data_IF_579485288103
#
_entry.id   IF_579485288103
#
_cell.length_a   1.000
_cell.length_b   1.000
_cell.length_c   1.000
_cell.angle_alpha   90.00
_cell.angle_beta   90.00
_cell.angle_gamma   90.00
#
_symmetry.space_group_name_H-M   'P 1'
#
loop_
_entity.id
_entity.type
_entity.pdbx_description
1 polymer ?
#
# COMPACT_ATOMS: atom_id res chain seq x y z
N UNK A 1 27.36 16.77 -8.91
CA UNK A 1 26.89 15.59 -8.28
C UNK A 1 26.08 14.83 -9.29
N UNK A 2 27.26 13.62 -9.50
CA UNK A 2 26.80 12.35 -10.28
C UNK A 2 25.51 11.62 -9.71
N UNK A 3 24.64 11.88 -10.03
CA UNK A 3 23.37 10.80 -9.80
C UNK A 3 23.44 9.32 -10.06
N UNK A 4 23.30 8.37 -9.37
CA UNK A 4 23.49 7.26 -8.78
C UNK A 4 22.42 6.45 -10.49
N UNK A 5 22.44 5.62 -11.01
CA UNK A 5 20.83 5.04 -11.32
C UNK A 5 20.78 3.79 -10.31
N UNK A 6 19.47 4.12 -10.21
CA UNK A 6 18.54 2.94 -8.93
C UNK A 6 17.86 1.99 -9.92
N UNK A 7 17.86 0.90 -9.40
CA UNK A 7 17.12 -0.76 -9.89
C UNK A 7 16.45 -0.88 -8.78
N UNK A 8 15.45 -1.78 -9.60
CA UNK A 8 15.07 -2.83 -8.47
C UNK A 8 15.24 -4.36 -8.56
N UNK A 9 15.58 -4.90 -7.81
CA UNK A 9 16.38 -6.22 -7.90
C UNK A 9 15.53 -7.64 -7.35
N UNK A 10 14.51 -6.80 -6.25
CA UNK A 10 13.41 -8.14 -6.29
C UNK A 10 12.09 -7.43 -5.26
N UNK A 11 11.24 -8.26 -5.37
CA UNK A 11 9.66 -7.68 -5.01
C UNK A 11 8.88 -9.04 -5.06
N UNK A 12 8.11 -9.03 -3.64
CA UNK A 12 7.33 -9.82 -3.14
C UNK A 12 5.84 -9.11 -2.26
N UNK A 13 5.11 -10.05 -1.99
CA UNK A 13 4.00 -9.50 -1.13
C UNK A 13 3.16 -10.45 -0.89
N UNK A 14 2.49 -9.94 0.73
CA UNK A 14 1.97 -11.03 1.30
C UNK A 14 0.43 -11.34 0.50
N UNK A 15 -0.62 -12.14 0.61
CA UNK A 15 -2.09 -12.24 -0.41
C UNK A 15 -2.43 -11.03 0.48
N UNK A 16 -3.18 -10.51 -0.16
CA UNK A 16 -4.03 -9.23 0.40
C UNK A 16 -5.50 -10.05 1.29
N UNK A 17 -5.43 -9.75 2.70
CA UNK A 17 -6.80 -9.92 3.48
C UNK A 17 -7.75 -8.86 3.40
N UNK A 18 -8.99 -9.08 3.46
CA UNK A 18 -9.94 -8.17 3.62
C UNK A 18 -10.15 -7.99 5.32
N UNK A 19 -10.43 -6.74 5.25
CA UNK A 19 -11.64 -6.32 6.77
C UNK A 19 -12.28 -7.07 7.79
N UNK A 20 -11.60 -7.26 8.62
CA UNK A 20 -11.58 -8.96 9.42
C UNK A 20 -11.44 -10.16 9.26
N UNK A 21 -11.04 -10.27 7.83
CA UNK A 21 -11.04 -11.61 7.51
C UNK A 21 -9.37 -12.10 7.80
N UNK A 22 -8.70 -13.21 7.22
CA UNK A 22 -8.22 -14.01 7.43
C UNK A 22 -6.69 -13.59 8.36
N UNK A 23 -6.15 -11.90 7.97
CA UNK A 23 -4.83 -11.30 8.27
C UNK A 23 -5.26 -10.64 9.27
N UNK A 24 -6.57 -10.84 9.51
CA UNK A 24 -7.18 -9.82 10.72
C UNK A 24 -5.89 -10.27 12.37
N UNK A 25 -5.47 -11.34 12.41
CA UNK A 25 -4.85 -11.43 13.78
C UNK A 25 -3.29 -10.82 13.29
N UNK A 26 -2.85 -10.50 12.58
CA UNK A 26 -1.42 -10.63 12.51
C UNK A 26 -1.27 -9.02 12.20
N UNK A 27 -0.20 -8.51 13.14
CA UNK A 27 -0.09 -6.90 12.94
C UNK A 27 0.65 -6.33 11.77
N UNK A 28 0.83 -5.40 11.48
CA UNK A 28 1.46 -4.67 10.35
C UNK A 28 3.37 -4.81 10.24
N UNK A 29 3.96 -4.80 11.69
CA UNK A 29 5.26 -5.24 11.66
C UNK A 29 5.29 -6.55 11.56
N UNK A 30 4.31 -7.73 11.63
CA UNK A 30 4.66 -9.03 11.54
C UNK A 30 4.67 -8.90 10.11
N UNK A 31 3.78 -8.51 9.29
CA UNK A 31 3.66 -8.44 8.03
C UNK A 31 5.06 -8.33 7.08
N UNK A 32 5.22 -6.88 7.69
CA UNK A 32 6.70 -6.14 7.04
C UNK A 32 7.77 -6.88 7.33
N UNK A 33 7.95 -7.89 8.36
CA UNK A 33 8.97 -8.43 8.46
C UNK A 33 9.09 -9.81 7.99
N UNK A 34 7.57 -10.28 7.02
CA UNK A 34 7.33 -11.28 6.81
C UNK A 34 8.03 -11.19 4.62
N UNK A 35 7.48 -9.80 4.44
CA UNK A 35 7.93 -9.65 3.65
C UNK A 35 9.39 -8.51 2.99
N UNK A 36 9.74 -8.11 4.19
CA UNK A 36 10.92 -7.75 4.00
C UNK A 36 11.93 -9.06 4.20
N UNK A 37 11.88 -10.01 4.73
CA UNK A 37 12.76 -10.80 5.25
C UNK A 37 12.98 -11.85 3.61
N UNK A 38 11.93 -12.15 2.96
CA UNK A 38 11.81 -12.68 1.48
C UNK A 38 12.00 -11.80 0.47
N UNK A 39 12.14 -10.67 0.63
CA UNK A 39 12.31 -9.53 -1.06
C UNK A 39 13.66 -9.34 -0.56
N UNK A 40 14.88 -9.44 0.71
CA UNK A 40 15.84 -9.73 0.66
C UNK A 40 16.61 -10.97 0.38
N UNK A 41 15.82 -12.05 0.64
CA UNK A 41 16.21 -13.32 0.33
C UNK A 41 16.03 -13.45 -1.24
N UNK A 42 15.09 -12.92 -1.86
CA UNK A 42 15.03 -12.92 -3.12
C UNK A 42 16.22 -12.05 -3.95
N UNK A 43 16.53 -11.44 -3.55
CA UNK A 43 17.68 -10.19 -4.13
C UNK A 43 18.69 -11.10 -3.93
N UNK A 44 19.22 -12.35 -3.23
CA UNK A 44 20.10 -12.97 -2.71
C UNK A 44 21.49 -12.16 -1.99
N UNK A 45 20.78 -11.62 -1.23
CA UNK A 45 21.93 -11.15 -0.21
C UNK A 45 21.22 -11.22 1.19
N UNK A 46 22.35 -10.66 2.12
CA UNK A 46 22.07 -10.64 3.30
C UNK A 46 21.63 -9.76 3.98
N UNK A 47 20.71 -9.55 5.04
CA UNK A 47 19.89 -8.82 5.60
C UNK A 47 21.14 -7.31 6.60
N UNK A 48 22.15 -7.67 6.80
CA UNK A 48 23.08 -6.51 7.58
C UNK A 48 23.47 -6.68 6.27
N UNK A 49 23.97 -6.65 4.86
CA UNK A 49 24.11 -5.51 3.76
C UNK A 49 22.95 -4.43 3.56
N UNK A 50 22.16 -4.24 3.79
CA UNK A 50 21.24 -3.38 3.47
C UNK A 50 21.39 -2.22 4.64
N UNK A 51 21.62 -1.18 4.16
CA UNK A 51 22.12 0.29 4.40
C UNK A 51 20.54 0.88 5.34
N UNK A 52 19.70 1.18 5.08
CA UNK A 52 18.12 1.42 5.28
C UNK A 52 16.87 0.85 5.15
N UNK A 53 16.28 0.37 6.00
CA UNK A 53 14.89 0.38 5.52
C UNK A 53 13.73 1.85 5.85
N UNK A 54 13.02 1.94 4.72
CA UNK A 54 11.87 3.02 4.26
C UNK A 54 10.44 2.05 4.80
N UNK A 55 9.83 2.71 5.49
CA UNK A 55 8.44 2.11 5.34
C UNK A 55 7.66 2.68 5.21
N UNK A 56 6.92 2.65 4.29
CA UNK A 56 5.39 3.19 3.83
C UNK A 56 4.07 2.73 4.85
N UNK A 57 3.44 3.27 5.15
CA UNK A 57 2.35 3.15 6.14
C UNK A 57 1.28 3.88 6.38
N UNK A 58 -0.11 4.20 6.26
CA UNK A 58 -0.99 4.93 6.54
C UNK A 58 -1.20 5.35 8.19
N UNK A 59 -1.21 4.11 8.34
CA UNK A 59 -1.87 4.01 10.10
C UNK A 59 -0.79 3.13 10.78
N UNK A 60 -0.25 4.10 11.64
CA UNK A 60 0.87 3.19 12.27
C UNK A 60 0.46 2.98 13.94
N UNK A 61 -1.33 3.62 14.35
CA UNK A 61 -1.24 3.26 15.70
C UNK A 61 -1.33 1.94 15.86
N UNK A 62 -0.89 2.02 17.22
CA UNK A 62 -0.81 0.07 17.82
C UNK A 62 0.06 -0.43 17.63
N UNK A 63 1.23 -0.25 16.69
CA UNK A 63 2.36 -0.78 15.99
C UNK A 63 3.45 -0.27 17.35
N UNK A 64 3.51 0.31 18.23
CA UNK A 64 4.61 0.66 18.89
C UNK A 64 5.02 1.64 18.79
N UNK A 65 7.00 1.94 19.30
CA UNK A 65 7.39 2.75 18.91
C UNK A 65 8.48 2.75 17.66
N UNK A 66 7.92 3.52 16.46
CA UNK A 66 9.12 3.21 15.10
C UNK A 66 9.48 2.36 14.76
N UNK A 67 8.18 1.84 14.25
CA UNK A 67 8.05 0.57 13.52
C UNK A 67 8.72 0.37 12.36
N UNK A 68 9.69 0.95 11.48
CA UNK A 68 10.39 0.80 11.13
C UNK A 68 11.79 -0.34 11.36
N UNK A 69 11.94 0.86 12.62
CA UNK A 69 13.39 0.28 13.43
C UNK A 69 12.84 -1.29 13.87
N UNK A 70 11.94 -1.60 14.42
CA UNK A 70 11.09 -3.03 14.66
C UNK A 70 11.41 -3.95 13.61
N UNK A 71 10.75 -3.60 12.36
CA UNK A 71 11.12 -4.35 11.39
C UNK A 71 12.37 -4.39 11.00
N UNK A 72 13.14 -3.73 11.08
CA UNK A 72 14.97 -3.64 10.19
C UNK A 72 15.46 -4.63 11.46
N UNK A 73 15.16 -4.64 12.72
CA UNK A 73 15.90 -5.63 13.67
C UNK A 73 15.38 -7.03 13.76
N UNK A 74 14.49 -6.82 13.73
CA UNK A 74 13.56 -8.23 13.61
C UNK A 74 13.54 -9.01 12.38
N UNK A 75 14.58 -8.55 11.15
CA UNK A 75 14.63 -9.02 9.86
C UNK A 75 16.03 -9.10 9.97
N UNK A 76 16.49 -9.28 10.99
CA UNK A 76 18.21 -9.18 11.14
C UNK A 76 18.82 -8.29 10.62
N UNK A 77 18.52 -6.89 9.89
CA UNK A 77 19.78 -5.85 9.75
C UNK A 77 20.93 -5.45 10.54
N UNK A 78 21.62 -4.73 10.19
CA UNK A 78 22.63 -3.92 10.87
C UNK A 78 22.40 -3.23 12.08
N UNK A 79 22.16 -2.93 13.24
CA UNK A 79 22.37 -1.92 14.03
C UNK A 79 22.61 -0.58 13.24
N UNK A 80 23.98 -0.71 12.49
CA UNK A 80 24.21 0.29 11.91
C UNK A 80 22.93 1.28 10.71
N UNK A 81 22.13 0.19 10.04
CA UNK A 81 21.27 0.75 9.47
C UNK A 81 20.27 1.44 9.41
N UNK A 82 19.99 2.96 9.08
CA UNK A 82 18.67 3.65 9.11
C UNK A 82 17.65 2.71 8.66
N UNK A 83 16.61 3.46 9.19
CA UNK A 83 15.14 3.00 9.52
C UNK A 83 14.12 4.23 9.56
N UNK A 84 13.62 4.59 8.75
CA UNK A 84 12.44 5.83 8.86
C UNK A 84 11.21 4.99 8.20
N UNK A 85 9.87 5.86 8.49
CA UNK A 85 8.90 5.82 8.21
C UNK A 85 8.27 7.21 7.58
N UNK A 86 7.47 6.80 6.58
CA UNK A 86 6.35 8.03 5.62
C UNK A 86 5.05 7.92 5.65
N UNK A 87 4.19 8.94 5.80
CA UNK A 87 3.16 8.53 5.59
C UNK A 87 2.65 9.51 4.57
N UNK A 88 1.77 9.17 3.31
CA UNK A 88 1.01 9.80 2.21
C UNK A 88 0.09 9.18 1.91
N UNK A 89 -0.92 8.58 3.20
CA UNK A 89 -2.01 7.84 2.85
C UNK A 89 -1.76 6.52 2.15
N UNK A 90 -2.99 6.47 1.21
CA UNK A 90 -2.51 5.25 0.05
C UNK A 90 -1.31 5.23 -1.15
N UNK A 91 -0.49 6.35 -0.84
CA UNK A 91 0.70 6.56 -1.71
C UNK A 91 1.97 6.74 -0.59
N UNK A 92 1.82 6.22 0.37
CA UNK A 92 2.65 6.04 1.18
C UNK A 92 4.08 5.08 1.24
N UNK A 93 3.17 3.84 0.24
CA UNK A 93 4.98 2.60 -0.08
C UNK A 93 5.34 3.35 -1.57
N UNK A 94 4.68 4.21 -1.88
CA UNK A 94 5.45 5.02 -3.39
C UNK A 94 6.24 6.24 -3.01
N UNK A 95 5.54 6.59 -1.75
CA UNK A 95 6.87 7.79 -1.15
C UNK A 95 7.76 7.38 -0.34
N UNK A 96 7.64 6.23 0.15
CA UNK A 96 8.60 5.24 0.61
C UNK A 96 9.73 4.91 -0.54
N UNK A 97 9.67 4.30 -1.56
CA UNK A 97 9.90 4.00 -2.48
C UNK A 97 10.90 5.36 -3.23
N UNK A 98 10.53 6.69 -3.41
CA UNK A 98 10.78 7.72 -3.83
C UNK A 98 11.85 8.30 -2.57
N UNK A 99 11.79 7.94 -1.28
CA UNK A 99 12.59 8.56 -0.28
C UNK A 99 14.10 7.18 -0.67
N UNK A 100 13.95 6.25 -0.72
CA UNK A 100 14.43 5.32 -0.74
C UNK A 100 15.54 5.64 -1.87
N UNK A 101 14.84 5.92 -3.35
CA UNK A 101 15.70 6.25 -4.40
C UNK A 101 16.43 7.27 -4.40
N UNK A 102 15.98 8.44 -3.70
CA UNK A 102 16.12 9.52 -3.59
C UNK A 102 17.89 9.39 -3.04
N UNK A 103 18.04 8.74 -1.54
CA UNK A 103 19.03 8.26 -0.79
C UNK A 103 19.91 7.54 -1.63
N UNK A 104 19.57 6.19 -2.57
CA UNK A 104 20.25 5.88 -3.57
C UNK A 104 21.28 6.67 -4.46
N UNK A 105 20.55 7.85 -5.16
CA UNK A 105 20.48 8.27 -6.44
C UNK A 105 21.72 9.33 -6.04
N UNK A 106 21.77 9.45 -4.88
CA UNK A 106 22.65 10.58 -3.81
C UNK A 106 23.56 10.30 -3.29
N UNK A 107 24.01 8.66 -3.31
CA UNK A 107 25.07 7.46 -2.94
C UNK A 107 24.61 7.72 -1.16
N UNK A 108 23.66 7.85 -0.73
CA UNK A 108 23.62 8.01 0.84
C UNK A 108 24.07 6.76 1.20
N UNK A 109 22.91 5.71 0.27
CA UNK A 109 23.18 4.02 0.53
C UNK A 109 23.41 3.64 -0.87
N UNK A 110 23.78 2.19 -0.45
CA UNK A 110 23.94 1.85 -1.72
C UNK A 110 22.61 0.50 -2.03
N UNK A 111 22.38 0.40 -1.07
CA UNK A 111 21.13 -0.81 -0.97
C UNK A 111 20.21 -0.30 0.24
N UNK A 112 18.64 -0.69 -0.12
CA UNK A 112 17.91 -0.26 0.23
C UNK A 112 16.32 -0.82 -0.05
N UNK A 113 16.19 -1.33 1.56
CA UNK A 113 14.63 -2.58 1.99
C UNK A 113 13.41 -1.13 1.91
N UNK A 114 12.54 -1.08 0.95
CA UNK A 114 10.92 -0.67 0.66
C UNK A 114 10.08 -1.71 0.97
N UNK A 115 9.45 -1.12 2.16
CA UNK A 115 8.05 -1.89 2.48
C UNK A 115 6.95 -1.32 2.74
N UNK A 116 5.99 -1.48 1.98
CA UNK A 116 4.77 -0.58 2.35
C UNK A 116 3.33 -2.03 3.26
N UNK A 117 3.10 -1.30 4.13
CA UNK A 117 2.16 -2.18 4.63
C UNK A 117 1.17 -1.55 5.62
N UNK A 118 -0.19 -2.28 5.76
CA UNK A 118 -0.98 -2.14 6.62
C UNK A 118 -2.09 -2.83 7.36
N UNK A 119 -2.39 -2.85 8.45
CA UNK A 119 -3.04 -4.20 9.14
C UNK A 119 -4.54 -3.26 9.79
N UNK A 120 -4.90 -2.76 8.66
CA UNK A 120 -6.44 -1.90 9.21
C UNK A 120 -7.53 -2.82 10.02
N UNK A 121 -7.15 -4.15 9.77
CA UNK A 121 -8.44 -5.21 10.73
C UNK A 121 -7.76 -4.75 12.95
N UNK A 122 -6.41 -3.99 12.86
CA UNK A 122 -5.94 -3.83 14.24
C UNK A 122 -5.45 -2.53 13.75
N UNK A 123 -6.36 -1.38 13.51
CA UNK A 123 -6.19 0.00 13.62
C UNK A 123 -6.88 0.07 15.49
N UNK A 124 -7.07 1.10 16.44
CA UNK A 124 -7.57 0.61 17.36
C UNK A 124 -8.57 1.56 17.66
N UNK A 125 -9.16 1.20 18.32
CA UNK A 125 -10.14 3.17 19.08
C UNK A 125 -9.34 3.85 19.63
N UNK A 126 -9.49 5.31 19.61
CA UNK A 126 -9.10 6.08 20.57
C UNK A 126 -9.67 7.13 21.69
N UNK A 127 -9.00 7.44 22.69
CA UNK A 127 -9.94 8.04 23.52
C UNK A 127 -8.82 9.98 23.77
N UNK A 128 -9.64 10.92 22.77
CA UNK A 128 -9.02 11.73 22.95
C UNK A 128 -8.76 12.77 24.25
N UNK A 129 -9.54 12.43 25.25
CA UNK A 129 -9.58 13.63 26.14
C UNK A 129 -9.61 13.45 27.55
N UNK A 130 -8.90 11.71 27.28
CA UNK A 130 -8.74 10.74 28.44
C UNK A 130 -7.73 11.13 29.51
N UNK A 131 -6.55 11.51 28.94
CA UNK A 131 -5.10 11.74 29.67
C UNK A 131 -5.36 13.03 30.90
N UNK A 132 -6.06 13.83 30.31
CA UNK A 132 -6.68 14.56 31.04
C UNK A 132 -7.24 14.81 32.54
N UNK A 133 -8.10 13.61 32.39
CA UNK A 133 -8.96 12.93 32.56
C UNK A 133 -10.69 13.59 32.48
N UNK A 134 -11.23 12.33 32.51
CA UNK A 134 -12.92 12.55 32.05
C UNK A 134 -13.17 13.12 33.26
N UNK A 135 -13.41 14.26 33.87
CA UNK A 135 -13.74 14.88 34.78
C UNK A 135 -15.20 14.77 35.05
N UNK A 136 -16.49 14.86 34.11
CA UNK A 136 -17.87 14.87 34.37
C UNK A 136 -17.91 14.17 33.05
N UNK A 137 -19.40 13.10 33.29
CA UNK A 137 -19.71 12.76 31.40
C UNK A 137 -18.98 11.62 31.14
N UNK A 138 -19.66 10.84 30.10
CA UNK A 138 -18.73 9.92 29.47
C UNK A 138 -17.77 10.09 28.82
N UNK A 139 -16.60 9.22 28.41
CA UNK A 139 -15.64 8.70 27.93
C UNK A 139 -15.96 8.35 26.29
N UNK A 140 -15.48 9.42 25.44
CA UNK A 140 -16.06 9.05 23.79
C UNK A 140 -14.80 7.54 23.53
N UNK A 141 -14.77 6.96 22.68
CA UNK A 141 -14.13 5.82 22.36
C UNK A 141 -14.43 6.42 20.52
N UNK A 142 -13.85 6.25 19.92
CA UNK A 142 -13.19 7.29 18.58
C UNK A 142 -13.05 5.76 17.66
N UNK A 143 -13.59 5.41 16.34
CA UNK A 143 -12.84 4.54 15.33
C UNK A 143 -11.34 5.57 14.70
N UNK A 144 -10.00 5.14 15.10
CA UNK A 144 -9.43 5.72 14.80
C UNK A 144 -8.72 5.57 12.99
N UNK A 145 -9.32 4.86 12.33
CA UNK A 145 -9.57 3.66 11.17
C UNK A 145 -10.52 5.11 10.48
N UNK A 146 -11.52 5.56 10.87
CA UNK A 146 -11.94 6.55 10.68
C UNK A 146 -11.31 7.97 10.40
N UNK A 147 -11.18 8.37 11.59
CA UNK A 147 -11.12 9.96 12.24
C UNK A 147 -9.77 10.18 11.48
N UNK A 148 -8.45 9.11 11.53
CA UNK A 148 -7.30 9.15 11.09
C UNK A 148 -6.80 8.90 9.64
N UNK A 149 -7.54 7.87 9.26
CA UNK A 149 -7.42 7.42 7.88
C UNK A 149 -8.60 8.32 6.66
N UNK A 150 -9.93 7.19 6.63
CA UNK A 150 -11.13 7.23 5.88
C UNK A 150 -11.95 8.25 5.84
N UNK A 151 -11.88 9.43 6.79
CA UNK A 151 -12.47 10.39 6.47
C UNK A 151 -11.34 11.69 6.70
N UNK A 152 -11.64 12.63 5.67
CA UNK A 152 -10.61 13.89 5.30
C UNK A 152 -11.19 15.37 5.85
N UNK A 153 -10.27 15.68 7.03
CA UNK A 153 -10.93 16.73 7.56
C UNK A 153 -10.69 18.10 6.79
N UNK A 154 -10.14 18.12 5.41
CA UNK A 154 -10.34 19.26 4.85
C UNK A 154 -11.45 19.09 3.78
N UNK A 155 -12.05 18.75 2.98
CA UNK A 155 -13.16 17.88 2.00
C UNK A 155 -14.09 17.68 3.16
N UNK A 156 -13.97 17.36 4.97
CA UNK A 156 -14.95 17.03 5.71
C UNK A 156 -16.05 15.64 5.16
N UNK A 157 -15.64 14.75 4.72
CA UNK A 157 -16.12 13.79 4.07
C UNK A 157 -14.98 12.71 3.66
N UNK A 158 -15.76 11.44 3.96
CA UNK A 158 -15.20 9.78 4.00
C UNK A 158 -14.75 9.84 2.39
N UNK A 159 -13.42 8.71 2.33
CA UNK A 159 -12.87 9.14 0.71
C UNK A 159 -13.94 8.56 -0.33
N UNK A 160 -14.86 7.58 -0.28
CA UNK A 160 -15.81 7.20 -1.11
C UNK A 160 -16.59 8.43 -1.17
N UNK A 161 -16.93 9.16 -0.11
CA UNK A 161 -17.64 10.38 -0.52
C UNK A 161 -16.99 11.55 -1.77
N UNK A 162 -15.69 11.73 -1.57
CA UNK A 162 -14.81 12.50 -2.56
C UNK A 162 -14.68 12.06 -3.97
N UNK A 163 -15.07 10.19 -4.00
CA UNK A 163 -15.44 9.29 -5.61
C UNK A 163 -16.45 9.67 -5.62
N UNK A 164 -17.40 9.98 -5.29
CA UNK A 164 -18.47 10.54 -5.90
C UNK A 164 -18.69 11.89 -6.18
N UNK A 165 -17.87 12.96 -5.72
CA UNK A 165 -17.44 14.28 -6.01
C UNK A 165 -16.77 14.24 -7.06
N UNK A 166 -15.99 13.27 -7.41
CA UNK A 166 -14.92 13.22 -8.68
C UNK A 166 -15.78 12.95 -10.09
N UNK A 167 -16.84 12.05 -9.32
CA UNK A 167 -17.70 11.13 -10.71
C UNK A 167 -18.97 12.18 -11.04
N UNK A 168 -19.45 13.25 -10.28
CA UNK A 168 -20.53 14.06 -10.18
C UNK A 168 -19.91 15.23 -10.73
N UNK A 169 -18.30 15.71 -10.82
CA UNK A 169 -17.66 16.57 -12.06
C UNK A 169 -17.74 16.50 -13.12
N UNK A 170 -17.05 15.12 -13.49
CA UNK A 170 -16.80 14.34 -14.63
C UNK A 170 -17.66 13.86 -15.00
N UNK A 171 -18.88 13.76 -14.73
CA UNK A 171 -20.20 12.73 -15.37
C UNK A 171 -19.98 11.42 -15.63
N UNK A 172 -19.02 11.00 -14.74
CA UNK A 172 -19.18 9.41 -14.06
C UNK A 172 -20.57 8.57 -14.28
N UNK A 173 -20.81 7.84 -14.57
CA UNK A 173 -21.88 7.43 -14.60
C UNK A 173 -21.97 6.06 -13.53
N UNK A 174 -22.81 5.93 -12.43
CA UNK A 174 -22.91 4.32 -11.84
C UNK A 174 -22.55 3.20 -12.51
N UNK A 175 -23.24 2.76 -13.55
CA UNK A 175 -22.73 1.99 -14.86
C UNK A 175 -21.68 1.79 -15.41
N UNK A 176 -20.71 2.87 -15.40
CA UNK A 176 -19.46 2.84 -15.90
C UNK A 176 -18.49 2.41 -14.59
N UNK A 177 -18.95 2.78 -13.20
CA UNK A 177 -18.21 2.29 -12.08
C UNK A 177 -18.53 0.70 -11.70
N UNK A 178 -19.98 0.62 -12.07
CA UNK A 178 -19.80 -0.95 -11.56
C UNK A 178 -19.44 -1.98 -13.27
N UNK A 179 -19.19 -1.39 -13.88
CA UNK A 179 -18.79 -2.06 -15.32
C UNK A 179 -17.09 -1.99 -14.95
N UNK A 180 -16.29 -0.91 -14.45
CA UNK A 180 -15.41 -1.77 -14.40
C UNK A 180 -14.39 -1.91 -13.04
N UNK A 181 -15.59 -1.99 -12.51
CA UNK A 181 -15.27 -2.97 -10.75
C UNK A 181 -15.30 -4.15 -11.29
N UNK A 182 -16.44 -4.53 -12.29
CA UNK A 182 -16.81 -6.15 -12.62
C UNK A 182 -15.64 -6.21 -13.38
N UNK A 183 -14.80 -5.77 -14.48
CA UNK A 183 -13.78 -5.86 -15.16
C UNK A 183 -12.71 -6.26 -14.11
N UNK A 184 -12.45 -5.45 -12.99
CA UNK A 184 -11.59 -5.77 -11.88
C UNK A 184 -11.47 -7.08 -11.02
N UNK A 185 -12.68 -7.53 -10.84
CA UNK A 185 -12.80 -8.37 -9.77
C UNK A 185 -12.77 -10.06 -10.84
N UNK A 186 -13.15 -9.84 -11.98
CA UNK A 186 -13.18 -10.99 -12.75
C UNK A 186 -11.66 -11.20 -13.25
N UNK A 187 -11.06 -10.13 -13.49
CA UNK A 187 -9.23 -10.14 -13.93
C UNK A 187 -9.10 -10.63 -13.02
N UNK A 188 -9.18 -10.67 -11.45
CA UNK A 188 -8.51 -10.65 -9.61
C UNK A 188 -8.94 -11.91 -9.73
N UNK A 189 -10.15 -12.52 -9.88
CA UNK A 189 -10.45 -14.11 -9.84
C UNK A 189 -9.89 -14.80 -10.96
N UNK A 190 -9.67 -14.59 -11.82
CA UNK A 190 -9.18 -15.27 -13.12
C UNK A 190 -7.43 -15.63 -12.70
N UNK A 191 -6.96 -14.25 -12.38
CA UNK A 191 -5.43 -14.41 -11.99
C UNK A 191 -5.01 -14.95 -10.93
N UNK A 192 -5.60 -14.97 -9.69
CA UNK A 192 -5.37 -16.00 -8.58
C UNK A 192 -6.04 -17.20 -9.17
N UNK A 193 -7.26 -17.66 -9.85
CA UNK A 193 -7.37 -18.98 -10.41
C UNK A 193 -6.27 -19.56 -11.24
N UNK A 194 -5.63 -19.02 -12.16
CA UNK A 194 -4.42 -19.08 -12.89
C UNK A 194 -2.92 -19.41 -12.08
N UNK A 195 -2.99 -19.17 -10.70
CA UNK A 195 -1.79 -18.97 -9.86
C UNK A 195 -0.73 -17.96 -10.88
N UNK A 196 -1.58 -17.05 -11.74
CA UNK A 196 -0.48 -15.64 -12.03
C UNK A 196 0.15 -14.92 -10.48
N UNK A 197 -0.44 -14.62 -9.25
CA UNK A 197 0.08 -14.51 -9.01
C UNK A 197 1.21 -15.10 -7.94
N UNK A 198 1.11 -16.50 -7.63
CA UNK A 198 1.88 -17.24 -6.95
C UNK A 198 3.20 -16.83 -6.66
N UNK A 199 3.80 -16.81 -8.10
CA UNK A 199 5.77 -15.99 -7.82
C UNK A 199 5.33 -14.38 -7.23
N UNK A 200 4.27 -14.03 -6.70
CA UNK A 200 4.80 -12.86 -5.68
C UNK A 200 4.34 -13.24 -4.45
N UNK A 201 3.44 -13.80 -4.04
CA UNK A 201 2.76 -14.17 -2.74
C UNK A 201 4.20 -14.73 -1.84
N UNK A 202 4.08 -14.46 -0.72
CA UNK A 202 4.58 -14.78 0.92
C UNK A 202 3.82 -15.36 1.18
N UNK A 203 2.99 -16.59 1.35
CA UNK A 203 1.95 -17.31 2.35
C UNK A 203 2.56 -17.04 3.73
N UNK A 204 1.47 -16.24 4.80
CA UNK A 204 1.70 -15.78 6.07
C UNK A 204 0.72 -17.12 7.08
N UNK A 205 1.69 -17.49 7.69
CA UNK A 205 1.43 -18.49 8.57
C UNK A 205 0.23 -17.71 9.95
N UNK A 206 -1.19 -18.25 10.04
CA UNK A 206 -1.82 -17.78 10.82
C UNK A 206 -2.06 -18.91 11.65
N UNK A 207 -1.90 -18.78 13.48
CA UNK A 207 -1.30 -19.35 14.44
C UNK A 207 -3.07 -19.61 15.10
N UNK A 208 -3.28 -20.66 15.55
CA UNK A 208 -4.45 -20.33 16.35
C UNK A 208 -3.89 -21.40 17.42
N UNK A 209 -5.55 -21.58 18.51
CA UNK A 209 -5.56 -22.72 19.36
C UNK A 209 -5.52 -23.71 18.92
N UNK A 210 -6.10 -24.40 17.22
CA UNK A 210 -6.49 -25.30 16.67
C UNK A 210 -4.94 -25.75 16.19
N UNK A 211 -3.98 -24.96 15.96
CA UNK A 211 -2.87 -25.35 15.11
C UNK A 211 -2.52 -24.01 14.05
N UNK A 212 -1.88 -24.35 13.20
CA UNK A 212 -1.02 -23.02 12.31
C UNK A 212 -2.09 -23.73 10.93
N UNK A 213 -2.49 -22.55 10.54
CA UNK A 213 -2.70 -22.35 8.80
C UNK A 213 -2.34 -21.48 8.07
N UNK A 214 -1.80 -21.92 6.91
CA UNK A 214 -1.23 -20.27 5.54
C UNK A 214 -2.22 -20.39 4.81
N UNK A 215 -2.56 -18.87 4.89
CA UNK A 215 -3.12 -17.66 4.07
C UNK A 215 -2.18 -17.68 2.90
N UNK A 216 -2.77 -18.46 1.83
CA UNK A 216 -1.57 -17.97 0.48
C UNK A 216 -2.74 -17.45 -0.45
N UNK A 217 -3.91 -17.00 -0.94
CA UNK A 217 -4.17 -16.43 -2.10
C UNK A 217 -4.96 -15.19 -1.30
N UNK A 218 -4.90 -14.11 -2.64
CA UNK A 218 -5.90 -13.12 -2.25
C UNK A 218 -7.65 -13.67 -1.81
N UNK A 219 -7.80 -12.75 -1.34
CA UNK A 219 -9.55 -13.01 -0.71
C UNK A 219 -10.55 -12.20 -0.90
N UNK A 220 -9.98 -10.27 -1.54
CA UNK A 220 -11.36 -9.79 -1.44
C UNK A 220 -12.00 -9.17 -2.47
N UNK A 221 -11.37 -9.84 -3.40
CA UNK A 221 -12.35 -9.40 -4.70
C UNK A 221 -13.63 -10.70 -4.86
N UNK A 222 -14.54 -10.40 -5.33
CA UNK A 222 -15.71 -11.10 -5.21
C UNK A 222 -16.05 -11.91 -6.56
N UNK A 223 -15.81 -12.99 -6.58
CA UNK A 223 -15.85 -14.41 -7.32
C UNK A 223 -17.28 -14.74 -7.72
N UNK A 224 -17.86 -14.51 -9.16
CA UNK A 224 -18.92 -14.43 -10.10
C UNK A 224 -19.78 -13.08 -10.20
N UNK A 225 -18.99 -12.17 -9.60
CA UNK A 225 -19.70 -10.75 -9.48
C UNK A 225 -20.23 -10.61 -11.15
N UNK A 226 -21.31 -9.99 -10.73
CA UNK A 226 -21.96 -9.14 -12.17
C UNK A 226 -23.05 -7.97 -12.26
N UNK A 227 -23.35 -7.37 -13.04
CA UNK A 227 -23.94 -6.17 -12.96
C UNK A 227 -24.97 -6.17 -12.26
N UNK A 228 -26.25 -7.12 -12.07
CA UNK A 228 -27.12 -7.27 -11.91
C UNK A 228 -27.56 -7.22 -10.34
N UNK A 229 -26.19 -7.88 -9.47
CA UNK A 229 -26.15 -7.75 -8.24
C UNK A 229 -25.71 -6.58 -7.78
N UNK A 230 -24.39 -6.11 -8.73
CA UNK A 230 -24.14 -4.90 -8.58
C UNK A 230 -24.78 -4.13 -8.69
N UNK A 231 -25.52 -3.20 -9.05
CA UNK A 231 -26.49 -2.31 -9.69
C UNK A 231 -28.08 -2.59 -8.52
N UNK A 232 -28.06 -3.29 -8.11
CA UNK A 232 -29.36 -3.99 -6.77
C UNK A 232 -28.43 -2.88 -5.69
N UNK A 233 -27.18 -2.63 -5.36
CA UNK A 233 -26.72 -1.93 -4.17
C UNK A 233 -26.59 -0.92 -3.87
N UNK A 234 -27.58 -0.29 -2.95
CA UNK A 234 -27.09 1.26 -2.58
C UNK A 234 -26.22 2.01 -2.91
N UNK A 235 -25.87 3.39 -3.03
CA UNK A 235 -24.75 4.28 -2.30
C UNK A 235 -24.40 4.01 -1.22
N UNK A 236 -23.17 4.26 -0.78
CA UNK A 236 -22.51 3.69 0.41
C UNK A 236 -22.23 4.75 1.43
N UNK A 237 -22.33 5.88 0.52
CA UNK A 237 -21.44 7.15 1.04
C UNK A 237 -21.72 8.53 1.04
N UNK A 238 -22.62 8.91 -0.08
CA UNK A 238 -23.87 10.02 -0.14
C UNK A 238 -25.29 9.62 -1.18
N UNK A 239 -25.73 10.06 -0.37
CA UNK A 239 -27.31 9.48 -1.14
C UNK A 239 -27.12 9.54 -2.47
N UNK A 240 -27.16 10.03 -3.55
CA UNK A 240 -27.58 10.49 -4.82
C UNK A 240 -25.80 9.86 -5.07
N UNK A 241 -25.04 9.02 -4.63
CA UNK A 241 -23.53 9.00 -5.16
C UNK A 241 -23.56 7.82 -5.96
N UNK A 242 -22.67 7.38 -6.49
CA UNK A 242 -21.96 6.40 -7.75
C UNK A 242 -21.13 5.17 -7.25
N UNK A 243 -20.64 5.36 -5.71
CA UNK A 243 -20.06 4.22 -5.27
C UNK A 243 -20.88 3.67 -4.46
N UNK A 244 -20.38 2.38 -4.15
CA UNK A 244 -21.32 0.95 -3.03
C UNK A 244 -20.43 0.54 -2.68
N UNK A 245 -20.41 -0.70 -2.09
CA UNK A 245 -19.78 -1.37 -1.80
C UNK A 245 -18.88 -2.85 -2.90
N UNK A 246 -19.75 -2.77 -3.75
CA UNK A 246 -19.13 -3.72 -4.60
C UNK A 246 -18.47 -2.56 -5.57
N UNK A 247 -17.95 -1.78 -5.64
CA UNK A 247 -17.44 -1.16 -7.08
C UNK A 247 -16.60 -0.14 -6.16
N UNK A 248 -16.23 0.35 -4.44
CA UNK A 248 -15.26 0.78 -3.46
C UNK A 248 -14.05 -0.32 -4.02
N UNK A 249 -13.24 0.60 -3.55
CA UNK A 249 -11.73 0.26 -2.72
C UNK A 249 -12.32 -0.48 -1.60
N UNK A 250 -11.43 -1.71 -1.43
CA UNK A 250 -11.45 -2.62 0.31
C UNK A 250 -10.85 -1.84 1.15
N UNK A 251 -11.39 -2.02 2.43
CA UNK A 251 -10.59 -2.05 3.45
C UNK A 251 -9.17 -2.96 4.07
N UNK A 252 -8.07 -3.35 4.21
CA UNK A 252 -7.40 -4.39 3.69
C UNK A 252 -5.90 -4.68 4.70
N UNK A 253 -5.97 -5.92 4.86
CA UNK A 253 -4.39 -6.34 5.36
C UNK A 253 -3.56 -6.92 4.34
N UNK A 254 -2.42 -6.55 4.41
CA UNK A 254 -1.34 -7.04 3.87
C UNK A 254 -0.06 -5.98 3.75
N UNK A 255 1.08 -6.50 3.20
CA UNK A 255 2.31 -5.87 3.16
C UNK A 255 2.86 -6.46 1.87
N UNK A 256 3.86 -5.29 1.25
CA UNK A 256 4.75 -5.63 -0.22
C UNK A 256 6.08 -5.31 0.29
N UNK A 257 7.01 -6.06 -0.49
CA UNK A 257 8.44 -5.17 -0.20
C UNK A 257 9.45 -5.33 -1.62
N UNK A 258 9.88 -4.52 -1.51
CA UNK A 258 11.25 -4.49 -2.89
C UNK A 258 12.44 -4.32 -2.29
N UNK A 259 13.54 -4.41 -2.91
CA UNK A 259 15.19 -3.88 -2.51
C UNK A 259 14.98 -3.39 -4.02
N UNK A 260 16.01 -2.19 -3.53
CA UNK A 260 16.26 -1.19 -4.60
C UNK A 260 18.02 -1.13 -4.30
N UNK A 261 18.31 -0.87 -5.43
CA UNK A 261 19.65 -0.49 -4.94
C UNK A 261 20.99 0.25 -6.48
N UNK A 262 21.93 1.37 -6.00
CA UNK A 262 22.39 1.41 -7.19
C UNK A 262 22.80 0.29 -7.95
N UNK A 263 22.70 0.93 -9.69
CA UNK A 263 23.12 0.03 -10.67
C UNK A 263 24.81 -0.52 -10.38
N UNK A 264 25.19 0.08 -10.06
CA UNK A 264 26.43 -0.22 -9.70
C UNK A 264 27.08 -1.31 -8.68
N UNK A 265 26.16 -0.99 -7.58
CA UNK A 265 26.00 -2.25 -6.18
C UNK A 265 25.40 -3.71 -7.05
N UNK A 266 24.29 -3.68 -7.70
CA UNK A 266 23.79 -4.78 -8.04
C UNK A 266 25.14 -5.60 -8.61
N UNK A 267 25.96 -4.84 -9.87
CA UNK A 267 27.10 -5.01 -10.84
C UNK A 267 27.94 -5.90 -10.07
N UNK A 268 28.23 -5.14 -9.12
CA UNK A 268 29.09 -5.26 -8.06
C UNK A 268 28.81 -7.03 -7.22
N UNK A 269 27.42 -7.11 -6.98
CA UNK A 269 27.33 -8.45 -5.88
C UNK A 269 26.36 -9.23 -7.09
N UNK A 270 26.74 -9.22 -8.66
CA UNK A 270 26.22 -10.18 -9.49
C UNK A 270 24.59 -10.10 -9.81
N UNK A 271 23.92 -9.18 -9.08
CA UNK A 271 22.14 -9.37 -8.85
C UNK A 271 21.70 -8.71 -10.00
N UNK A 272 20.76 -9.46 -10.94
CA UNK A 272 20.47 -9.23 -12.11
C UNK A 272 18.97 -8.29 -11.67
N UNK A 273 19.27 -6.84 -12.38
CA UNK A 273 17.92 -5.84 -12.05
C UNK A 273 16.67 -6.55 -12.83
N UNK A 274 15.39 -6.51 -12.12
CA UNK A 274 14.16 -6.89 -12.91
C UNK A 274 13.92 -5.34 -13.25
N UNK A 275 14.12 -4.11 -12.59
CA UNK A 275 13.63 -2.80 -13.29
C UNK A 275 14.44 -1.95 -13.23
N UNK A 276 14.71 -1.18 -14.07
CA UNK A 276 14.90 0.33 -13.68
C UNK A 276 13.90 1.71 -13.53
N UNK A 277 14.33 1.90 -12.03
CA UNK A 277 13.88 3.70 -12.11
C UNK A 277 13.88 4.47 -12.57
N UNK A 278 12.58 5.15 -13.47
CA UNK A 278 12.78 5.99 -14.75
C UNK A 278 12.38 7.53 -13.77
N UNK A 279 11.15 7.43 -13.59
CA UNK A 279 10.92 8.62 -12.33
C UNK A 279 10.07 8.34 -11.21
N UNK A 280 9.82 9.14 -10.14
CA UNK A 280 9.06 9.07 -9.63
C UNK A 280 8.24 10.99 -8.81
N UNK A 281 7.07 10.53 -9.12
CA UNK A 281 6.96 12.62 -8.48
C UNK A 281 5.38 12.77 -7.57
N UNK A 282 5.11 13.51 -6.63
CA UNK A 282 4.17 13.53 -6.43
C UNK A 282 3.42 14.99 -6.59
N UNK A 283 1.97 14.75 -6.76
CA UNK A 283 1.12 15.80 -7.19
C UNK A 283 -0.09 15.78 -6.08
N UNK A 284 0.01 16.98 -5.55
CA UNK A 284 -0.69 17.80 -4.77
C UNK A 284 -2.32 18.03 -5.80
N UNK A 285 -3.54 17.72 -5.40
CA UNK A 285 -5.13 18.21 -5.92
C UNK A 285 -6.02 18.53 -5.08
N UNK A 286 -6.67 19.16 -5.20
CA UNK A 286 -8.18 19.26 -4.15
C UNK A 286 -8.34 18.32 -3.62
N UNK A 287 -8.82 18.86 -2.16
CA UNK A 287 -9.17 17.36 -1.63
C UNK A 287 -10.58 16.77 -1.55
N UNK A 288 -11.32 17.95 -2.22
CA UNK A 288 -12.78 17.32 -2.35
C UNK A 288 -12.42 16.34 -3.35
N UNK A 289 -11.76 16.19 -4.75
CA UNK A 289 -11.16 15.50 -5.96
C UNK A 289 -10.25 14.64 -5.72
N UNK A 290 -9.86 14.21 -4.44
CA UNK A 290 -8.61 12.84 -4.20
C UNK A 290 -7.69 11.91 -5.49
N UNK A 291 -9.21 11.80 -5.62
CA UNK A 291 -9.27 10.61 -6.61
C UNK A 291 -9.01 10.71 -8.21
N UNK A 292 -8.69 12.39 -8.31
CA UNK A 292 -7.96 12.49 -9.82
C UNK A 292 -6.75 12.99 -9.46
N UNK A 293 -5.89 12.46 -8.62
CA UNK A 293 -4.54 13.04 -8.48
C UNK A 293 -3.16 11.90 -9.39
N UNK A 294 -3.80 10.35 -10.09
CA UNK A 294 -2.97 10.27 -10.99
C UNK A 294 -3.28 11.05 -12.21
N UNK A 295 -3.97 11.69 -12.58
CA UNK A 295 -4.43 12.60 -14.11
C UNK A 295 -3.43 13.66 -13.76
N UNK A 296 -2.46 14.02 -12.58
CA UNK A 296 -1.85 15.04 -12.65
C UNK A 296 -0.42 14.65 -12.48
N UNK A 297 -0.37 13.61 -11.87
CA UNK A 297 0.90 13.19 -11.68
C UNK A 297 1.71 12.31 -12.59
N UNK A 298 0.70 11.61 -13.44
CA UNK A 298 1.27 10.79 -14.48
C UNK A 298 2.12 11.63 -15.67
N UNK A 299 0.94 12.57 -16.26
CA UNK A 299 2.04 13.71 -16.88
C UNK A 299 3.48 14.28 -16.88
N UNK A 300 3.16 14.36 -15.58
CA UNK A 300 4.27 14.90 -14.82
C UNK A 300 5.47 13.94 -14.51
N UNK A 301 5.36 12.70 -14.02
CA UNK A 301 6.12 11.34 -14.33
C UNK A 301 6.40 10.96 -15.44
N UNK A 302 5.77 11.04 -16.40
CA UNK A 302 6.04 11.06 -18.15
C UNK A 302 7.43 12.24 -18.24
N UNK A 303 6.92 12.84 -17.91
CA UNK A 303 7.87 14.18 -18.27
C UNK A 303 9.24 14.48 -18.09
N UNK A 304 9.01 13.90 -17.10
CA UNK A 304 10.45 13.77 -15.73
C UNK A 304 11.42 12.67 -16.24
N UNK A 305 10.79 11.63 -17.06
CA UNK A 305 11.18 10.66 -17.35
C UNK A 305 11.39 10.63 -19.33
N UNK A 306 11.46 11.43 -19.77
CA UNK A 306 11.27 12.18 -20.88
C UNK A 306 10.49 11.36 -22.02
N UNK A 307 9.15 10.23 -21.44
CA UNK A 307 8.14 9.87 -21.98
C UNK A 307 6.94 10.32 -22.60
N UNK A 308 6.79 9.76 -23.38
CA UNK A 308 4.79 9.68 -24.04
C UNK A 308 3.99 8.76 -23.22
N UNK A 309 3.11 8.74 -23.53
CA UNK A 309 1.74 8.01 -22.86
C UNK A 309 1.56 6.67 -24.04
N UNK A 310 1.89 6.45 -25.22
CA UNK A 310 2.56 5.57 -25.80
C UNK A 310 3.51 4.76 -26.14
N UNK A 311 4.25 5.34 -24.73
CA UNK A 311 5.95 4.69 -24.76
C UNK A 311 5.23 3.38 -23.28
N UNK A 312 4.21 3.58 -22.80
CA UNK A 312 3.74 2.70 -21.71
C UNK A 312 3.10 1.31 -22.34
N UNK A 313 3.84 0.35 -22.22
CA UNK A 313 2.94 -1.23 -22.18
C UNK A 313 2.08 -1.37 -21.15
N UNK A 314 2.25 -0.90 -20.16
CA UNK A 314 1.28 -1.62 -18.91
C UNK A 314 1.02 -0.32 -17.65
N UNK A 315 0.11 0.05 -17.23
CA UNK A 315 -0.35 0.92 -16.68
C UNK A 315 -0.65 0.14 -14.88
N UNK A 316 -0.68 0.54 -14.03
CA UNK A 316 -1.10 0.11 -12.59
C UNK A 316 -1.80 1.39 -12.03
N UNK A 317 -2.99 1.44 -11.58
CA UNK A 317 -3.62 2.73 -11.64
C UNK A 317 -4.78 2.32 -10.27
N UNK A 318 -4.05 2.73 -8.85
CA UNK A 318 -5.03 2.76 -7.84
C UNK A 318 -6.50 3.47 -7.77
#
# INVERSE_FOLDING_TARGET
MEVNEVVMVSGCRTPIGRFLGSLSSVRANDLSMITGAEAIKRAGIEPTQVDELVLGMCMHHGNGSLPPRQVAMGIGMSHESGASQVTQNCAASMRATEIAAMSLALGKSEIALVVGTESMSNIPYISQNTRSGARLGDAKLQDALLSDGLIDKLAGSHMGGTADNVAKKWNITREECDQLALISHTRAAKAVGDGIFDREYVPVEIKSKKGSKFFGKDEHFIPGANLEAMGKLPPAFNKDGVTTAANASGINDGSAAIVLMTAKKAKELGVKPLAKLLSICTYGVDPYYMGIGPAYAIPKALKQAGLKYDNVDYWEIN
#
